data_IF_289434181417
#
_entry.id   IF_289434181417
#
_cell.length_a   1.000
_cell.length_b   1.000
_cell.length_c   1.000
_cell.angle_alpha   90.00
_cell.angle_beta   90.00
_cell.angle_gamma   90.00
#
_symmetry.space_group_name_H-M   'P 1'
#
loop_
_entity.id
_entity.type
_entity.pdbx_description
1 polymer ?
#
# COMPACT_ATOMS: atom_id res chain seq x y z
N UNK A 1 -16.28 -9.99 9.88
CA UNK A 1 -16.55 -10.47 11.34
C UNK A 1 -16.60 -11.65 11.61
N UNK A 2 -15.98 -12.44 11.12
CA UNK A 2 -16.23 -13.91 11.67
C UNK A 2 -14.20 -14.11 11.97
N UNK A 3 -13.72 -13.32 10.96
CA UNK A 3 -12.31 -13.95 11.12
C UNK A 3 -11.83 -12.94 12.62
N UNK A 4 -12.45 -11.40 12.48
CA UNK A 4 -11.98 -10.66 14.30
C UNK A 4 -12.66 -11.39 15.14
N UNK A 5 -13.54 -12.33 15.23
CA UNK A 5 -14.42 -12.70 16.31
C UNK A 5 -13.29 -13.95 16.70
N UNK A 6 -13.00 -14.41 15.68
CA UNK A 6 -12.38 -16.22 15.84
C UNK A 6 -11.33 -15.36 16.54
N UNK A 7 -10.26 -14.40 16.07
CA UNK A 7 -9.30 -13.93 16.97
C UNK A 7 -8.91 -13.51 18.10
N UNK A 8 -10.30 -13.00 18.19
CA UNK A 8 -10.39 -12.35 20.03
C UNK A 8 -9.09 -11.19 20.38
N UNK A 9 -8.27 -10.86 19.70
CA UNK A 9 -7.64 -9.91 19.71
C UNK A 9 -7.78 -8.40 19.39
N UNK A 10 -7.65 -7.59 19.94
CA UNK A 10 -7.91 -6.14 19.80
C UNK A 10 -7.09 -5.32 19.16
N UNK A 11 -5.36 -6.04 19.20
CA UNK A 11 -4.51 -5.73 17.53
C UNK A 11 -4.57 -6.30 16.45
N UNK A 12 -5.22 -6.78 16.34
CA UNK A 12 -5.30 -7.46 14.83
C UNK A 12 -6.07 -6.56 13.77
N UNK A 13 -5.36 -7.10 12.69
CA UNK A 13 -6.53 -5.75 11.69
C UNK A 13 -6.79 -7.22 10.12
N UNK A 14 -8.03 -6.70 9.94
CA UNK A 14 -8.50 -7.57 9.02
C UNK A 14 -8.09 -7.42 7.56
N UNK A 15 -7.42 -7.82 6.72
CA UNK A 15 -7.05 -7.56 5.29
C UNK A 15 -7.55 -7.83 4.46
N UNK A 16 -8.23 -6.57 4.13
CA UNK A 16 -9.16 -6.54 2.66
C UNK A 16 -8.11 -5.43 1.58
N UNK A 17 -8.81 -6.40 0.08
CA UNK A 17 -8.01 -5.64 -1.09
C UNK A 17 -8.94 -4.59 -1.13
N UNK A 18 -7.85 -3.61 -2.04
CA UNK A 18 -8.47 -2.16 -2.06
C UNK A 18 -9.15 -2.76 -3.81
N UNK A 19 -10.00 -4.04 -4.20
CA UNK A 19 -10.42 -3.59 -5.55
C UNK A 19 -11.78 -3.12 -5.19
N UNK A 20 -12.43 -2.47 -6.63
CA UNK A 20 -13.75 -1.65 -6.29
C UNK A 20 -14.72 -2.34 -5.24
N UNK A 21 -15.01 -3.63 -5.93
CA UNK A 21 -16.23 -4.42 -4.63
C UNK A 21 -15.40 -4.52 -3.28
N UNK A 22 -13.78 -4.39 -3.20
CA UNK A 22 -13.15 -4.58 -2.04
C UNK A 22 -13.25 -2.93 -1.22
N UNK A 23 -13.39 -2.03 -1.90
CA UNK A 23 -13.89 -0.47 -1.35
C UNK A 23 -15.29 -0.38 0.00
N UNK A 24 -16.53 -0.93 -0.50
CA UNK A 24 -17.41 -0.99 0.09
C UNK A 24 -17.35 -1.85 1.63
N UNK A 25 -16.71 -2.95 1.43
CA UNK A 25 -16.05 -3.77 2.42
C UNK A 25 -15.57 -3.49 3.39
N UNK A 26 -14.20 -2.51 2.92
CA UNK A 26 -13.61 -1.76 3.81
C UNK A 26 -14.51 -0.86 4.86
N UNK A 27 -15.00 0.18 4.21
CA UNK A 27 -16.45 1.04 4.84
C UNK A 27 -17.03 0.06 5.66
N UNK A 28 -17.84 -0.60 5.53
CA UNK A 28 -18.57 -1.41 6.06
C UNK A 28 -18.16 -2.64 7.46
N UNK A 29 -16.62 -2.50 7.16
CA UNK A 29 -16.33 -3.46 8.42
C UNK A 29 -15.07 -2.53 9.18
N UNK A 30 -15.08 -1.60 9.09
CA UNK A 30 -14.60 -0.20 9.94
C UNK A 30 -15.76 0.31 10.69
N UNK A 31 -16.93 0.27 9.91
CA UNK A 31 -18.40 0.99 10.40
C UNK A 31 -18.78 0.33 11.90
N UNK A 32 -18.22 -1.22 11.60
CA UNK A 32 -18.40 -2.00 13.11
C UNK A 32 -17.53 -2.37 13.90
N UNK A 33 -16.67 -1.03 13.81
CA UNK A 33 -15.14 -1.07 14.73
C UNK A 33 -14.25 -1.88 14.56
N UNK A 34 -13.71 -2.57 13.11
CA UNK A 34 -12.92 -3.39 13.26
C UNK A 34 -11.65 -3.15 12.56
N UNK A 35 -10.17 -2.89 13.08
CA UNK A 35 -9.62 -2.34 12.20
C UNK A 35 -9.10 -3.25 10.80
N UNK A 36 -8.84 -2.73 9.88
CA UNK A 36 -8.46 -3.07 8.87
C UNK A 36 -7.66 -2.15 8.13
N UNK A 37 -6.83 -3.42 7.77
CA UNK A 37 -5.22 -3.68 6.69
C UNK A 37 -5.67 -3.08 5.22
N UNK A 38 -6.27 -2.46 4.39
CA UNK A 38 -6.11 -2.03 3.27
C UNK A 38 -4.80 -2.81 2.38
N UNK A 39 -5.28 -3.47 1.47
CA UNK A 39 -3.78 -4.27 0.30
C UNK A 39 -4.31 -3.95 -1.01
N UNK A 40 -3.13 -4.25 -1.42
CA UNK A 40 -3.04 -4.11 -3.09
C UNK A 40 -3.41 -3.11 -3.96
N UNK A 41 -2.93 -1.99 -3.16
CA UNK A 41 -2.83 -0.36 -3.59
C UNK A 41 -1.99 -0.35 -4.58
N UNK A 42 -1.78 0.46 -5.78
CA UNK A 42 -0.79 0.47 -6.67
C UNK A 42 -0.80 1.92 -7.57
N UNK A 43 -2.23 2.25 -8.01
CA UNK A 43 -2.58 3.47 -8.11
C UNK A 43 -2.74 4.78 -7.31
N UNK A 44 -2.45 6.12 -7.92
CA UNK A 44 -3.02 7.38 -6.77
C UNK A 44 -4.61 7.61 -6.57
N UNK A 45 -5.09 7.02 -7.92
CA UNK A 45 -6.66 7.20 -8.06
C UNK A 45 -7.22 5.95 -7.12
N UNK A 46 -6.49 4.57 -6.78
CA UNK A 46 -6.73 4.09 -6.06
C UNK A 46 -6.91 4.52 -4.75
N UNK A 47 -5.72 4.68 -3.79
CA UNK A 47 -5.42 4.99 -3.12
C UNK A 47 -6.41 6.32 -2.47
N UNK A 48 -6.98 7.12 -3.34
CA UNK A 48 -7.51 8.07 -3.02
C UNK A 48 -9.46 7.74 -2.58
N UNK A 49 -9.72 6.83 -3.52
CA UNK A 49 -10.63 5.79 -3.24
C UNK A 49 -10.49 5.02 -1.74
N UNK A 50 -9.26 4.67 -1.49
CA UNK A 50 -9.53 3.98 -0.14
C UNK A 50 -9.31 4.72 1.13
N UNK A 51 -8.83 6.25 0.81
CA UNK A 51 -8.94 7.26 2.22
C UNK A 51 -10.36 7.41 2.12
N UNK A 52 -11.18 7.66 0.94
CA UNK A 52 -12.62 8.22 0.77
C UNK A 52 -13.32 7.24 1.58
N UNK A 53 -13.03 5.69 1.60
CA UNK A 53 -13.72 4.30 1.95
C UNK A 53 -13.79 4.64 3.97
N UNK A 54 -12.49 4.44 3.67
CA UNK A 54 -12.08 5.28 5.01
C UNK A 54 -12.65 5.93 5.86
N UNK A 55 -12.63 7.45 5.61
CA UNK A 55 -13.08 8.76 6.22
C UNK A 55 -14.74 8.29 6.53
N UNK A 56 -15.16 7.48 5.50
CA UNK A 56 -16.59 7.54 5.57
C UNK A 56 -16.73 5.66 6.85
N UNK A 57 -15.91 5.20 6.70
CA UNK A 57 -15.90 4.07 7.44
C UNK A 57 -15.76 4.43 9.11
N UNK A 58 -14.66 5.69 9.31
CA UNK A 58 -14.92 6.07 10.36
C UNK A 58 -16.06 7.02 11.48
N UNK A 59 -16.38 7.60 9.99
CA UNK A 59 -17.75 8.18 10.33
C UNK A 59 -18.97 7.65 11.11
N UNK A 60 -19.18 6.11 10.08
CA UNK A 60 -20.16 5.86 10.34
C UNK A 60 -20.13 5.00 11.75
N UNK A 61 -18.74 4.40 11.64
CA UNK A 61 -17.99 3.79 13.47
C UNK A 61 -18.86 4.57 14.25
N UNK A 62 -18.33 6.32 14.27
CA UNK A 62 -19.05 7.03 14.88
C UNK A 62 -20.33 7.27 15.26
N UNK A 63 -20.92 7.21 14.06
CA UNK A 63 -22.38 7.23 14.14
C UNK A 63 -22.96 5.89 15.09
N UNK A 64 -22.33 4.93 14.99
CA UNK A 64 -22.95 3.27 15.42
C UNK A 64 -22.59 3.44 17.39
N UNK A 65 -21.51 4.01 17.50
CA UNK A 65 -21.63 4.18 18.85
C UNK A 65 -20.18 3.90 19.34
N UNK A 66 -19.45 3.33 18.50
CA UNK A 66 -17.94 2.86 18.55
C UNK A 66 -17.19 3.67 19.06
N UNK A 67 -16.25 3.23 19.99
CA UNK A 67 -15.03 3.93 20.26
C UNK A 67 -13.72 4.21 19.33
N UNK A 68 -13.49 5.16 18.46
CA UNK A 68 -13.08 5.28 17.40
C UNK A 68 -11.31 5.32 18.35
N UNK A 69 -10.81 5.39 19.20
CA UNK A 69 -9.15 5.00 19.78
C UNK A 69 -9.16 4.05 19.67
N UNK A 70 -10.05 2.76 19.27
CA UNK A 70 -10.00 1.44 19.08
C UNK A 70 -9.63 0.93 18.04
N UNK A 71 -10.30 2.33 17.03
CA UNK A 71 -9.94 1.73 15.44
C UNK A 71 -8.66 1.93 14.47
N UNK A 72 -7.88 1.04 13.90
CA UNK A 72 -6.83 1.26 13.18
C UNK A 72 -6.96 1.38 11.84
N UNK A 73 -6.48 2.09 11.22
CA UNK A 73 -6.11 1.71 9.69
C UNK A 73 -5.06 1.75 9.06
N UNK A 74 -4.26 1.13 7.86
CA UNK A 74 -3.48 1.07 7.16
C UNK A 74 -3.42 0.87 5.66
N UNK A 75 -3.01 1.57 5.02
CA UNK A 75 -3.07 1.61 3.51
C UNK A 75 -1.97 0.89 2.94
N UNK A 76 -1.74 -0.48 2.77
CA UNK A 76 -0.65 -0.95 1.88
C UNK A 76 -0.24 -1.24 0.71
N UNK A 77 0.21 0.14 -0.26
CA UNK A 77 0.79 0.70 -1.15
C UNK A 77 2.11 0.21 -1.54
N UNK A 78 1.88 -0.85 -2.67
CA UNK A 78 2.72 -1.14 -3.21
C UNK A 78 4.23 -0.61 -3.94
N UNK A 79 5.40 -0.51 -3.59
CA UNK A 79 6.39 -0.15 -4.10
C UNK A 79 6.82 -0.81 -5.46
N UNK A 80 7.93 -1.76 -4.67
CA UNK A 80 8.93 -2.30 -5.89
C UNK A 80 7.98 -3.16 -7.21
N UNK A 81 6.92 -3.67 -7.38
CA UNK A 81 6.38 -3.88 -8.36
C UNK A 81 6.25 -3.27 -9.55
N UNK A 82 6.18 -2.18 -8.99
CA UNK A 82 6.28 -0.66 -10.14
C UNK A 82 7.25 -0.62 -10.58
N UNK A 83 8.47 0.05 -10.07
CA UNK A 83 9.82 -0.55 -10.51
C UNK A 83 10.12 -1.49 -11.68
N UNK A 84 9.91 -2.89 -11.26
CA UNK A 84 9.81 -3.79 -11.64
C UNK A 84 9.30 -4.25 -13.39
N UNK A 85 8.03 -3.26 -13.21
CA UNK A 85 6.71 -3.35 -14.82
C UNK A 85 7.41 -2.53 -15.54
N UNK A 86 8.04 -0.85 -14.95
CA UNK A 86 8.31 -0.11 -15.34
C UNK A 86 9.67 0.25 -15.70
N UNK A 87 10.80 -0.68 -15.44
CA UNK A 87 11.95 -0.74 -15.96
C UNK A 87 12.01 -1.36 -16.75
N UNK A 88 11.26 -2.72 -16.92
CA UNK A 88 10.68 -3.75 -18.64
C UNK A 88 10.51 -2.87 -19.62
N UNK A 89 9.55 -1.27 -19.44
CA UNK A 89 9.13 -0.85 -20.47
C UNK A 89 10.22 0.00 -20.99
N UNK A 90 11.10 0.66 -19.56
CA UNK A 90 12.05 1.92 -20.21
C UNK A 90 13.59 0.68 -20.66
N UNK A 91 13.68 -0.71 -20.30
CA UNK A 91 14.56 -0.95 -21.16
C UNK A 91 14.36 -1.18 -22.46
N UNK A 92 13.04 -1.74 -22.57
CA UNK A 92 12.52 -2.14 -23.79
C UNK A 92 12.75 -0.81 -25.29
N UNK A 93 12.55 0.24 -24.30
CA UNK A 93 12.31 1.78 -25.38
C UNK A 93 13.99 2.07 -25.67
N UNK A 94 14.89 1.52 -24.30
CA UNK A 94 16.69 1.92 -24.47
C UNK A 94 17.09 3.36 -25.05
N UNK A 95 16.18 4.20 -24.73
CA UNK A 95 17.13 5.61 -24.94
C UNK A 95 17.70 6.25 -23.72
N UNK A 96 18.99 6.75 -23.71
CA UNK A 96 19.11 7.17 -22.69
C UNK A 96 18.64 8.05 -21.80
N UNK A 97 17.87 8.91 -22.22
CA UNK A 97 16.88 9.27 -21.38
C UNK A 97 15.31 8.05 -20.62
N UNK A 98 15.27 6.83 -21.16
CA UNK A 98 14.23 6.00 -20.32
C UNK A 98 15.44 5.30 -19.28
N UNK A 99 16.58 4.76 -20.01
CA UNK A 99 17.88 4.96 -18.83
C UNK A 99 17.93 5.58 -17.91
N UNK A 100 17.68 6.82 -17.55
CA UNK A 100 18.12 7.34 -16.48
C UNK A 100 16.75 7.59 -15.54
N UNK A 101 15.92 6.57 -16.27
CA UNK A 101 14.22 6.86 -14.99
C UNK A 101 14.26 5.46 -14.37
N UNK A 102 15.27 4.66 -14.91
CA UNK A 102 15.22 3.16 -14.08
C UNK A 102 15.05 3.25 -12.84
N UNK A 103 14.21 2.43 -11.79
CA UNK A 103 14.23 2.60 -10.69
C UNK A 103 13.42 4.00 -9.61
N UNK A 104 12.95 4.85 -10.35
CA UNK A 104 12.67 6.05 -10.44
C UNK A 104 10.97 5.90 -9.99
N UNK A 105 10.51 5.43 -10.72
CA UNK A 105 8.69 5.24 -10.77
C UNK A 105 8.32 4.99 -9.33
N UNK A 106 8.90 3.91 -8.78
CA UNK A 106 8.00 3.66 -7.35
C UNK A 106 8.37 4.40 -6.37
N UNK A 107 9.24 5.18 -6.43
CA UNK A 107 9.79 5.83 -5.28
C UNK A 107 8.66 7.05 -5.86
N UNK A 108 8.83 7.86 -7.19
CA UNK A 108 7.75 8.59 -7.28
C UNK A 108 6.61 8.47 -7.18
N UNK A 109 5.91 7.05 -7.20
CA UNK A 109 4.71 6.81 -7.25
C UNK A 109 3.63 6.94 -5.46
N UNK A 110 5.07 6.59 -4.66
CA UNK A 110 4.75 6.20 -3.62
C UNK A 110 4.72 7.89 -2.55
N UNK A 111 5.67 8.37 -3.01
CA UNK A 111 5.95 9.94 -2.67
C UNK A 111 4.63 10.66 -2.96
N UNK A 112 4.06 10.70 -4.18
CA UNK A 112 2.82 10.93 -4.52
C UNK A 112 2.05 10.46 -3.65
N UNK A 113 1.44 9.40 -3.15
CA UNK A 113 0.56 9.00 -2.89
C UNK A 113 0.89 9.46 -1.12
N UNK A 114 2.15 9.77 -0.32
CA UNK A 114 1.84 10.53 0.93
C UNK A 114 1.42 11.73 0.52
N UNK A 115 1.80 12.80 -0.21
CA UNK A 115 0.96 13.78 -0.78
C UNK A 115 -0.28 13.94 -1.01
N UNK A 116 -0.87 12.79 -1.67
CA UNK A 116 -2.12 12.92 -1.77
C UNK A 116 -2.96 12.34 -0.51
N UNK A 117 -2.09 12.13 1.10
CA UNK A 117 -2.44 11.65 2.31
C UNK A 117 -2.47 12.93 2.84
N UNK A 118 -1.63 13.61 2.72
CA UNK A 118 -1.75 15.06 3.44
C UNK A 118 -2.66 16.15 2.89
N UNK A 119 -3.12 16.17 1.64
CA UNK A 119 -3.92 16.60 1.03
C UNK A 119 -5.32 16.25 1.29
N UNK A 120 -5.90 15.12 1.27
CA UNK A 120 -7.41 14.28 1.59
C UNK A 120 -7.22 14.36 2.90
N UNK A 121 -6.72 14.43 3.91
CA UNK A 121 -6.90 14.45 5.43
C UNK A 121 -7.20 15.74 5.88
N UNK A 122 -5.73 17.22 5.29
CA UNK A 122 -6.56 18.58 5.61
C UNK A 122 -7.53 18.97 4.70
N UNK A 123 -7.94 18.48 3.81
CA UNK A 123 -9.12 19.16 3.16
C UNK A 123 -10.44 18.57 3.45
N UNK A 124 -10.51 16.89 3.61
CA UNK A 124 -11.54 16.37 3.67
C UNK A 124 -12.58 17.18 5.51
N UNK A 125 -13.82 17.81 5.52
CA UNK A 125 -14.49 18.75 6.22
C UNK A 125 -14.70 17.86 7.38
N UNK A 126 -15.18 16.31 7.20
CA UNK A 126 -15.10 15.79 8.67
C UNK A 126 -14.39 15.30 9.40
N UNK A 127 -13.16 15.31 8.93
CA UNK A 127 -11.93 14.69 9.39
C UNK A 127 -11.54 15.14 10.79
N UNK A 128 -11.48 17.21 10.69
CA UNK A 128 -11.54 17.42 11.95
C UNK A 128 -12.22 17.05 13.04
N UNK A 129 -13.81 16.49 12.95
CA UNK A 129 -14.84 15.92 14.17
C UNK A 129 -14.31 14.87 14.56
N UNK A 130 -13.95 14.00 13.52
CA UNK A 130 -13.79 12.30 13.46
C UNK A 130 -12.67 12.32 14.65
N UNK A 131 -11.24 13.00 14.01
CA UNK A 131 -10.14 13.05 15.14
C UNK A 131 -10.27 13.68 16.18
N UNK A 132 -10.69 14.52 16.53
CA UNK A 132 -11.38 15.61 18.15
C UNK A 132 -12.11 14.21 18.77
N UNK A 133 -13.10 13.19 18.29
CA UNK A 133 -13.90 12.15 18.90
C UNK A 133 -12.56 11.11 19.16
N UNK A 134 -11.12 10.94 18.52
CA UNK A 134 -10.49 9.93 18.90
C UNK A 134 -9.98 9.47 17.78
N UNK A 135 -10.62 9.55 16.59
CA UNK A 135 -9.80 8.84 15.45
C UNK A 135 -8.56 8.76 15.28
N UNK A 136 -8.35 7.77 14.31
CA UNK A 136 -6.51 7.96 13.65
C UNK A 136 -6.72 7.83 12.42
N UNK A 137 -5.96 8.54 11.88
CA UNK A 137 -5.55 8.80 10.52
C UNK A 137 -5.49 7.52 9.79
N UNK A 138 -5.53 6.89 8.92
CA UNK A 138 -4.95 5.81 7.92
C UNK A 138 -3.85 6.15 7.37
N UNK A 139 -2.84 5.46 8.26
CA UNK A 139 -1.66 5.51 7.96
C UNK A 139 -0.64 5.24 6.44
N UNK A 140 -0.36 5.61 5.65
CA UNK A 140 -0.24 5.00 4.29
C UNK A 140 1.07 3.51 4.73
N UNK A 141 1.11 2.70 4.32
CA UNK A 141 1.54 1.70 4.55
C UNK A 141 2.47 1.00 3.17
N UNK A 142 3.81 1.61 3.12
CA UNK A 142 5.00 0.82 2.06
C UNK A 142 4.83 -0.71 2.28
N UNK A 143 4.12 -1.06 1.20
CA UNK A 143 4.47 -2.79 0.96
C UNK A 143 5.62 -3.29 -0.29
N UNK A 144 6.02 -4.27 -0.03
CA UNK A 144 6.66 -5.14 -1.45
C UNK A 144 8.11 -4.14 -1.45
N UNK A 145 8.60 -3.44 -0.30
CA UNK A 145 10.02 -2.85 -0.17
C UNK A 145 10.99 -3.38 -0.37
N UNK A 146 11.29 -4.92 -0.46
CA UNK A 146 12.60 -5.47 -0.63
C UNK A 146 12.66 -5.19 -1.86
N UNK A 147 14.00 -4.76 -2.73
CA UNK A 147 14.94 -4.83 -3.78
C UNK A 147 14.74 -5.62 -4.50
N UNK A 148 14.55 -5.80 -6.20
CA UNK A 148 14.51 -6.62 -6.91
C UNK A 148 15.48 -6.36 -8.03
N UNK A 149 16.20 -5.56 -8.19
CA UNK A 149 16.89 -4.95 -9.27
C UNK A 149 18.54 -5.12 -8.17
N UNK A 150 19.22 -6.01 -8.02
CA UNK A 150 20.37 -6.34 -7.94
C UNK A 150 21.65 -4.50 -7.52
N UNK A 151 21.01 -3.81 -9.45
CA UNK A 151 21.71 -2.71 -9.51
C UNK A 151 21.16 -1.43 -8.14
N UNK A 152 20.52 -1.80 -7.54
CA UNK A 152 19.95 -0.83 -6.50
C UNK A 152 20.25 -1.37 -4.99
N UNK A 153 20.33 -0.51 -4.42
CA UNK A 153 20.51 -0.34 -2.85
C UNK A 153 19.53 -1.87 -2.39
N UNK A 154 19.53 -2.72 -1.47
CA UNK A 154 18.90 -3.22 -0.81
C UNK A 154 18.07 -2.64 -0.15
N UNK A 155 18.33 -1.67 0.49
CA UNK A 155 17.74 -0.44 1.48
C UNK A 155 16.73 0.41 0.79
N UNK A 156 17.09 0.93 -0.92
CA UNK A 156 16.05 1.68 -1.74
C UNK A 156 15.18 1.97 -1.32
N UNK A 157 13.75 1.03 -0.94
CA UNK A 157 12.74 1.67 -1.29
C UNK A 157 12.16 1.40 0.72
N UNK A 158 13.12 1.38 1.29
CA UNK A 158 13.23 2.26 3.02
C UNK A 158 13.77 3.24 2.69
N UNK A 159 14.59 3.89 2.53
CA UNK A 159 15.33 5.29 2.95
C UNK A 159 14.97 6.39 2.28
N UNK A 160 14.11 5.37 0.69
CA UNK A 160 13.79 6.63 0.32
C UNK A 160 12.47 6.99 -0.03
N UNK A 161 11.82 6.52 1.33
CA UNK A 161 10.27 6.69 1.96
C UNK A 161 10.12 6.56 3.22
N UNK A 162 10.85 7.39 4.14
CA UNK A 162 10.90 7.44 5.24
C UNK A 162 9.96 8.83 5.64
N UNK A 163 9.12 9.07 6.33
CA UNK A 163 8.32 10.32 6.80
C UNK A 163 7.02 10.17 7.94
N UNK A 164 6.76 11.20 8.58
CA UNK A 164 5.71 10.88 9.27
C UNK A 164 4.13 10.10 9.08
N UNK A 165 3.70 9.35 10.05
CA UNK A 165 2.64 8.84 9.96
C UNK A 165 3.03 7.89 8.96
N UNK A 166 3.55 7.09 8.66
CA UNK A 166 3.76 5.87 7.33
C UNK A 166 4.14 4.76 8.49
N UNK A 167 4.02 3.90 7.45
CA UNK A 167 4.71 2.32 7.90
C UNK A 167 5.20 1.50 7.14
N UNK A 168 6.39 1.06 7.13
CA UNK A 168 6.95 0.21 6.23
C UNK A 168 6.84 -1.29 6.47
N UNK A 169 6.36 -2.63 5.60
CA UNK A 169 6.37 -3.17 6.23
C UNK A 169 6.81 -4.40 5.27
N UNK A 170 8.72 -4.24 6.44
CA UNK A 170 10.06 -4.83 5.20
C UNK A 170 10.05 -6.58 5.46
N UNK A 171 10.13 -7.36 3.91
CA UNK A 171 10.97 -8.53 4.12
C UNK A 171 12.28 -8.33 5.20
N UNK A 172 12.29 -9.51 5.89
CA UNK A 172 13.29 -9.58 6.62
C UNK A 172 14.84 -9.29 6.57
N UNK A 173 15.01 -10.13 5.13
CA UNK A 173 16.43 -9.62 4.60
C UNK A 173 16.19 -7.80 4.91
N UNK A 174 15.11 -7.24 4.29
CA UNK A 174 15.58 -5.69 3.94
C UNK A 174 15.81 -4.91 5.44
N UNK A 175 14.88 -5.68 6.14
CA UNK A 175 14.81 -5.35 7.85
C UNK A 175 16.11 -5.48 8.15
N UNK A 176 17.06 -6.42 7.97
CA UNK A 176 18.22 -6.54 8.52
C UNK A 176 19.58 -6.15 7.77
N UNK A 177 19.31 -5.90 6.18
CA UNK A 177 20.13 -4.71 5.57
C UNK A 177 20.23 -3.39 6.01
N UNK A 178 18.82 -2.64 6.38
CA UNK A 178 18.66 -1.54 7.22
C UNK A 178 19.51 -1.36 8.06
N UNK A 179 19.14 -2.20 9.48
CA UNK A 179 19.61 -2.35 10.82
C UNK A 179 21.63 -2.37 10.44
N UNK A 180 22.12 -3.05 9.45
CA UNK A 180 23.40 -3.44 9.04
C UNK A 180 24.47 -1.50 8.25
N UNK A 181 22.91 -1.27 7.59
CA UNK A 181 23.77 0.03 6.87
C UNK A 181 22.50 0.93 6.08
N UNK A 182 21.69 1.05 6.41
CA UNK A 182 20.48 2.02 6.25
C UNK A 182 20.75 3.89 6.93
N UNK A 183 20.25 4.29 6.01
CA UNK A 183 20.40 5.68 6.72
C UNK A 183 18.81 6.58 7.77
N UNK A 184 17.59 5.88 6.73
CA UNK A 184 16.78 6.31 7.81
C UNK A 184 16.22 7.23 8.43
N UNK A 185 17.34 8.02 7.38
CA UNK A 185 16.79 9.56 7.17
C UNK A 185 14.76 9.62 7.02
N UNK A 186 14.60 10.94 7.31
CA UNK A 186 13.33 11.85 6.32
C UNK A 186 13.49 11.96 5.01
N UNK A 187 12.26 11.30 4.32
CA UNK A 187 13.06 11.47 2.56
C UNK A 187 11.90 11.81 1.54
N UNK A 188 10.87 12.08 1.88
CA UNK A 188 9.68 12.48 1.32
C UNK A 188 9.41 13.85 1.11
N UNK A 189 9.48 14.43 2.67
CA UNK A 189 9.14 15.76 2.06
C UNK A 189 10.13 16.73 1.02
N UNK A 190 9.66 17.72 0.38
CA UNK A 190 10.24 18.38 -0.23
C UNK A 190 10.48 17.65 -2.00
N UNK A 191 10.34 16.39 -1.83
CA UNK A 191 9.92 15.83 -3.47
C UNK A 191 8.85 15.49 -4.67
N UNK A 192 7.77 16.45 -3.96
CA UNK A 192 6.70 16.13 -5.22
C UNK A 192 6.73 16.66 -6.18
N UNK A 193 7.32 17.65 -6.46
CA UNK A 193 7.71 18.38 -7.55
C UNK A 193 8.73 17.60 -8.56
N UNK A 194 9.52 16.72 -8.42
CA UNK A 194 10.75 16.07 -8.83
C UNK A 194 9.96 14.68 -8.78
N UNK A 195 9.01 13.55 -7.94
CA UNK A 195 8.04 13.06 -8.40
C UNK A 195 6.88 12.95 -9.89
N UNK A 196 6.32 14.34 -9.67
CA UNK A 196 5.45 14.70 -10.91
C UNK A 196 6.26 15.02 -12.26
N UNK A 197 7.13 15.11 -11.82
CA UNK A 197 7.95 15.39 -13.30
C UNK A 197 8.83 14.14 -13.78
N UNK A 198 9.20 12.93 -12.63
CA UNK A 198 9.39 11.76 -13.29
C UNK A 198 8.27 11.34 -13.99
N UNK A 199 6.75 11.35 -13.50
CA UNK A 199 5.50 10.56 -13.66
C UNK A 199 5.37 11.50 -15.19
N UNK A 200 5.78 12.53 -15.12
CA UNK A 200 5.57 13.61 -17.11
C UNK A 200 6.46 12.85 -17.66
N UNK A 201 7.61 12.79 -17.45
CA UNK A 201 8.66 12.11 -18.04
C UNK A 201 8.45 11.03 -18.75
N UNK A 202 7.84 9.77 -17.64
CA UNK A 202 7.62 8.81 -18.44
C UNK A 202 6.46 8.40 -19.06
N UNK A 203 5.19 9.66 -18.90
CA UNK A 203 4.18 9.70 -20.25
C UNK A 203 4.43 10.14 -21.48
N UNK A 204 5.86 10.88 -21.36
CA UNK A 204 6.28 11.66 -22.68
C UNK A 204 7.16 10.69 -23.52
N UNK A 205 7.63 9.42 -22.29
CA UNK A 205 8.10 8.13 -23.21
C UNK A 205 7.14 7.34 -23.66
N UNK A 206 5.74 7.51 -23.52
CA UNK A 206 4.45 6.55 -24.07
C UNK A 206 3.84 5.22 -22.36
N UNK A 207 4.99 5.58 -21.76
CA UNK A 207 5.09 4.59 -20.53
C UNK A 207 3.38 5.60 -19.53
N UNK A 208 2.40 4.68 -19.55
CA UNK A 208 0.73 5.20 -18.97
C UNK A 208 1.20 4.63 -18.02
N UNK A 209 1.46 5.67 -17.05
CA UNK A 209 1.57 4.54 -15.34
C UNK A 209 0.06 4.08 -15.06
N UNK A 210 -0.94 4.14 -15.20
CA UNK A 210 -2.10 3.34 -15.03
C UNK A 210 -2.54 2.47 -15.89
N UNK A 211 -1.99 2.69 -17.25
CA UNK A 211 -2.18 1.10 -17.59
C UNK A 211 -1.08 -0.15 -16.78
N UNK A 212 0.16 0.34 -16.61
CA UNK A 212 0.83 -0.50 -14.91
C UNK A 212 0.31 -0.95 -14.26
N UNK A 213 -0.16 -0.11 -13.56
CA UNK A 213 -0.90 0.28 -12.57
C UNK A 213 -2.10 -0.88 -12.20
N UNK A 214 -3.04 -0.96 -13.52
CA UNK A 214 -4.23 -1.52 -13.57
C UNK A 214 -3.86 -2.94 -13.89
N UNK A 215 -2.84 -3.01 -14.48
CA UNK A 215 -2.73 -4.74 -14.71
C UNK A 215 -1.96 -5.16 -13.34
N UNK A 216 -1.20 -4.34 -12.70
CA UNK A 216 -0.06 -4.68 -11.30
C UNK A 216 -1.48 -4.54 -10.55
N UNK A 217 -2.50 -4.14 -10.48
CA UNK A 217 -3.59 -4.90 -9.45
C UNK A 217 -4.35 -6.50 -9.59
N UNK A 218 -4.66 -6.20 -11.62
CA UNK A 218 -5.40 -7.60 -11.61
C UNK A 218 -4.00 -8.80 -11.74
N UNK A 219 -3.22 -8.32 -11.51
CA UNK A 219 -1.43 -9.74 -11.64
C UNK A 219 -1.81 -10.13 -10.32
N UNK A 220 -2.18 -9.11 -9.19
CA UNK A 220 -1.87 -8.71 -7.95
C UNK A 220 -2.84 -10.29 -7.57
N UNK A 221 -4.21 -9.53 -7.77
CA UNK A 221 -5.34 -10.63 -7.28
C UNK A 221 -5.42 -11.75 -7.57
N UNK A 222 -4.72 -12.18 -8.97
CA UNK A 222 -4.50 -13.39 -9.66
C UNK A 222 -3.20 -14.12 -8.98
N UNK A 223 -2.53 -13.18 -8.53
CA UNK A 223 -1.35 -13.97 -7.54
C UNK A 223 -2.16 -14.25 -6.12
N UNK A 224 -2.80 -13.72 -5.41
CA UNK A 224 -3.12 -13.92 -4.34
C UNK A 224 -3.99 -15.19 -4.31
N UNK A 225 -4.93 -15.26 -5.17
CA UNK A 225 -5.76 -16.35 -5.57
C UNK A 225 -5.14 -17.69 -5.51
N UNK A 226 -3.83 -17.65 -6.39
CA UNK A 226 -3.08 -19.07 -6.73
C UNK A 226 -1.98 -19.54 -5.60
N UNK A 227 -1.90 -18.31 -4.51
CA UNK A 227 -1.14 -18.12 -3.41
C UNK A 227 -2.07 -19.25 -2.54
N UNK A 228 -3.46 -18.65 -2.21
CA UNK A 228 -4.76 -19.35 -1.78
C UNK A 228 -4.79 -20.55 -2.23
N UNK A 229 -5.06 -20.64 -3.58
CA UNK A 229 -5.13 -22.45 -3.88
C UNK A 229 -4.04 -23.46 -3.30
N UNK A 230 -2.68 -23.25 -3.41
CA UNK A 230 -1.66 -23.80 -3.16
C UNK A 230 -2.12 -23.88 -2.09
N UNK A 231 -1.98 -23.34 -0.89
CA UNK A 231 -2.28 -23.42 0.42
C UNK A 231 -3.31 -24.28 1.19
N UNK A 232 -4.24 -24.37 0.39
CA UNK A 232 -5.56 -25.34 0.55
C UNK A 232 -5.35 -26.65 -0.17
N UNK A 233 -4.32 -26.82 -1.36
CA UNK A 233 -3.57 -28.18 -2.36
C UNK A 233 -2.81 -28.72 -1.00
N UNK A 234 -1.77 -28.25 -0.66
CA UNK A 234 -1.23 -28.55 0.78
C UNK A 234 -1.45 -29.02 2.00
N UNK A 235 -2.63 -28.02 2.66
CA UNK A 235 -3.38 -28.80 3.93
C UNK A 235 -4.13 -29.56 3.47
N UNK A 236 -4.70 -29.99 2.72
CA UNK A 236 -5.64 -31.20 1.84
C UNK A 236 -4.81 -32.04 1.85
N UNK A 237 -3.46 -31.89 1.18
CA UNK A 237 -2.02 -33.13 1.19
C UNK A 237 -1.85 -33.69 2.63
N UNK A 238 -1.91 -32.89 3.89
CA UNK A 238 -1.47 -33.11 4.80
C UNK A 238 -2.61 -33.90 5.41
N UNK A 239 -3.60 -33.76 5.15
CA UNK A 239 -5.07 -34.54 6.14
C UNK A 239 -4.98 -36.14 5.34
N UNK A 240 -5.01 -35.75 4.26
CA UNK A 240 -5.02 -37.05 3.63
C UNK A 240 -3.50 -38.45 3.90
N UNK A 241 -2.44 -37.49 4.16
CA UNK A 241 -1.40 -38.09 4.57
C UNK A 241 -2.06 -38.87 6.23
N UNK A 242 -2.32 -37.97 6.55
CA UNK A 242 -2.87 -38.21 8.14
C UNK A 242 -4.28 -39.50 8.53
N UNK A 243 -4.95 -39.35 7.46
CA UNK A 243 -6.02 -40.65 7.14
C UNK A 243 -5.61 -42.09 6.37
N UNK A 244 -4.69 -41.77 5.70
CA UNK A 244 -4.10 -43.20 5.01
C UNK A 244 -3.70 -43.86 6.10
#
# INVERSE_FOLDING_TARGET
EELWAKVDRPNVMIKIPATLEGLPAITATLAKGISVNVTLIFSLERYEQVIDAFIEGIAQAAANGHDLKHIGSVASFFVSRVDTAVDKLLEANGSEEAKALEGKAAVANARLAYELFEKKFAADPRWAELEAKGAKKQRPLWASTGTKNAAYSDCKYVDELVAEHVVNTMPEKTLNALADHGNGAASIKGTYEESHAIMNKLAELGINIKDVTDKLEADGVAAFIKSWDSVIADVQSGIDRVNA
#
